data_IF_258896119209
#
_entry.id   IF_258896119209
#
_cell.length_a   1.000
_cell.length_b   1.000
_cell.length_c   1.000
_cell.angle_alpha   90.00
_cell.angle_beta   90.00
_cell.angle_gamma   90.00
#
_symmetry.space_group_name_H-M   'P 1'
#
loop_
_entity.id
_entity.type
_entity.pdbx_description
1 polymer ?
#
# COMPACT_ATOMS: atom_id res chain seq x y z
N UNK A 1 55.81 -34.21 17.96
CA UNK A 1 55.80 -32.75 18.24
C UNK A 1 54.94 -32.28 16.93
N UNK A 2 53.57 -31.43 18.46
CA UNK A 2 52.60 -30.72 17.07
C UNK A 2 51.38 -30.23 18.44
N UNK A 3 51.77 -29.30 18.68
CA UNK A 3 51.38 -27.69 20.05
C UNK A 3 50.03 -27.50 18.85
N UNK A 4 48.77 -27.79 19.50
CA UNK A 4 47.76 -26.95 18.53
C UNK A 4 46.89 -25.72 19.52
N UNK A 5 47.64 -24.73 19.42
CA UNK A 5 46.86 -23.97 20.34
C UNK A 5 45.56 -23.00 19.76
N UNK A 6 44.03 -23.76 20.59
CA UNK A 6 43.17 -23.11 20.17
C UNK A 6 42.68 -21.45 21.05
N UNK A 7 42.96 -21.16 20.09
CA UNK A 7 42.40 -19.54 20.20
C UNK A 7 40.84 -19.49 20.24
N UNK A 8 40.29 -19.24 21.27
CA UNK A 8 38.99 -18.69 21.18
C UNK A 8 38.63 -17.09 21.00
N UNK A 9 38.29 -16.94 20.12
CA UNK A 9 37.53 -15.52 19.62
C UNK A 9 36.20 -15.41 20.03
N UNK A 10 36.44 -14.15 21.00
CA UNK A 10 35.51 -13.49 21.77
C UNK A 10 34.60 -12.95 20.87
N UNK A 11 33.03 -12.87 21.45
CA UNK A 11 32.25 -11.97 20.50
C UNK A 11 31.81 -10.83 21.37
N UNK A 12 32.45 -10.04 21.83
CA UNK A 12 31.85 -9.22 22.47
C UNK A 12 32.25 -7.71 21.79
N UNK A 13 33.18 -7.72 20.45
CA UNK A 13 33.21 -6.79 20.29
C UNK A 13 32.22 -5.63 19.38
N UNK A 14 31.56 -6.77 18.25
CA UNK A 14 30.64 -6.30 17.08
C UNK A 14 29.28 -5.57 17.98
N UNK A 15 29.19 -5.78 19.02
CA UNK A 15 27.95 -5.20 19.49
C UNK A 15 27.93 -3.90 20.23
N UNK A 16 29.26 -3.50 21.08
CA UNK A 16 29.55 -2.39 21.44
C UNK A 16 29.50 -1.56 20.03
N UNK A 17 30.08 -1.32 19.22
CA UNK A 17 30.31 -0.67 18.40
C UNK A 17 29.02 -0.29 17.50
N UNK A 18 28.35 -1.47 17.52
CA UNK A 18 27.09 -0.94 16.87
C UNK A 18 26.38 -0.04 17.96
N UNK A 19 25.91 -0.30 18.67
CA UNK A 19 25.59 0.69 20.04
C UNK A 19 26.47 2.09 20.04
N UNK A 20 27.46 2.16 19.71
CA UNK A 20 28.29 3.61 19.83
C UNK A 20 28.01 4.20 18.41
N UNK A 21 27.63 3.33 17.00
CA UNK A 21 27.22 4.05 16.01
C UNK A 21 25.91 4.53 16.31
N UNK A 22 24.60 3.68 16.51
CA UNK A 22 23.56 4.68 16.77
C UNK A 22 23.26 5.50 17.88
N UNK A 23 24.27 5.96 18.68
CA UNK A 23 24.21 6.92 20.32
C UNK A 23 24.30 8.37 19.15
N UNK A 24 25.65 8.10 18.02
CA UNK A 24 25.92 8.95 17.76
C UNK A 24 25.44 9.43 16.17
N UNK A 25 24.56 8.83 15.51
CA UNK A 25 23.75 9.28 14.73
C UNK A 25 22.49 9.99 15.53
N UNK A 26 22.09 9.35 16.75
CA UNK A 26 20.97 10.25 17.34
C UNK A 26 21.31 11.32 18.08
N UNK A 27 22.73 11.93 18.26
CA UNK A 27 23.40 12.93 18.96
C UNK A 27 23.48 13.78 17.92
N UNK A 28 23.79 13.57 16.47
CA UNK A 28 24.23 14.61 15.01
C UNK A 28 22.41 14.75 15.05
N UNK A 29 21.62 14.07 14.32
CA UNK A 29 20.33 13.85 14.44
C UNK A 29 18.95 14.80 15.34
N UNK A 30 19.91 14.98 17.17
CA UNK A 30 19.21 15.52 18.19
C UNK A 30 19.84 17.51 17.85
N UNK A 31 21.47 17.42 17.57
CA UNK A 31 22.10 18.76 16.82
C UNK A 31 21.56 19.39 15.82
N UNK A 32 21.42 18.44 14.57
CA UNK A 32 20.54 19.15 13.64
C UNK A 32 19.07 19.68 13.75
N UNK A 33 18.59 18.68 14.52
CA UNK A 33 17.02 19.09 14.97
C UNK A 33 16.84 20.35 15.73
N UNK A 34 17.75 20.35 17.26
CA UNK A 34 17.98 21.83 17.49
C UNK A 34 18.25 22.59 16.85
N UNK A 35 19.24 22.78 16.15
CA UNK A 35 20.09 23.80 15.10
C UNK A 35 18.49 24.47 13.76
N UNK A 36 18.08 23.54 13.39
CA UNK A 36 16.53 23.70 12.87
C UNK A 36 15.59 24.19 13.41
N UNK A 37 15.48 24.00 14.64
CA UNK A 37 14.23 24.56 16.02
C UNK A 37 14.51 26.07 16.02
N UNK A 38 16.09 26.00 16.83
CA UNK A 38 16.89 26.91 16.51
C UNK A 38 16.31 28.53 15.40
N UNK A 39 16.75 28.21 14.33
CA UNK A 39 16.61 28.67 12.82
C UNK A 39 15.21 29.13 13.54
N UNK A 40 14.49 28.38 13.11
CA UNK A 40 13.07 27.86 12.96
C UNK A 40 12.31 28.79 13.74
N UNK A 41 12.81 29.29 15.13
CA UNK A 41 12.53 30.42 16.00
C UNK A 41 12.97 30.93 16.26
N UNK A 42 14.07 31.72 15.54
CA UNK A 42 14.85 32.68 14.90
C UNK A 42 13.70 33.49 14.08
N UNK A 43 13.44 32.49 13.26
CA UNK A 43 12.63 33.20 11.68
C UNK A 43 11.00 33.23 12.27
N UNK A 44 10.39 32.66 13.01
CA UNK A 44 9.12 32.70 13.69
C UNK A 44 8.89 33.61 14.71
N UNK A 45 10.20 33.59 15.61
CA UNK A 45 10.15 35.08 16.36
C UNK A 45 11.69 36.01 16.29
N UNK A 46 11.79 36.88 15.48
CA UNK A 46 12.52 37.54 15.43
C UNK A 46 12.18 38.81 16.10
N UNK A 47 13.33 38.88 17.35
CA UNK A 47 13.41 40.23 18.15
C UNK A 47 12.58 41.34 17.49
N UNK A 48 11.65 41.71 18.03
CA UNK A 48 10.92 43.32 17.94
C UNK A 48 12.54 44.41 18.22
N UNK A 49 12.89 43.81 18.88
CA UNK A 49 13.75 44.65 19.63
C UNK A 49 14.56 45.37 18.88
N UNK A 50 14.82 46.54 17.70
CA UNK A 50 15.73 47.04 17.26
C UNK A 50 15.86 47.50 15.82
N UNK A 51 15.14 46.30 15.14
CA UNK A 51 15.70 46.42 13.69
C UNK A 51 14.77 47.19 12.81
N UNK A 52 15.39 47.82 11.49
CA UNK A 52 14.90 48.94 10.79
C UNK A 52 13.54 48.07 10.29
N UNK A 53 12.18 48.64 9.61
CA UNK A 53 11.12 47.90 9.44
C UNK A 53 11.34 47.39 8.13
N UNK A 54 12.41 47.95 6.93
CA UNK A 54 12.68 47.78 6.08
C UNK A 54 13.24 46.25 5.86
N UNK A 55 14.14 45.67 7.47
CA UNK A 55 14.80 43.98 7.22
C UNK A 55 13.76 43.05 7.70
N UNK A 56 12.83 43.79 8.39
CA UNK A 56 11.37 42.34 8.67
C UNK A 56 10.78 41.85 7.74
N UNK A 57 10.38 43.37 6.92
CA UNK A 57 9.81 42.99 5.21
C UNK A 57 10.47 42.24 3.96
N UNK A 58 11.60 42.90 4.09
CA UNK A 58 12.23 41.50 3.50
C UNK A 58 12.77 40.51 3.40
N UNK A 59 12.66 39.50 4.76
CA UNK A 59 13.30 38.94 5.34
C UNK A 59 11.25 37.82 5.04
N UNK A 60 10.35 38.84 5.47
CA UNK A 60 9.08 38.01 5.31
C UNK A 60 8.65 37.77 3.94
N UNK A 61 9.49 38.46 3.01
CA UNK A 61 8.91 38.63 1.24
C UNK A 61 9.38 37.48 0.48
N UNK A 62 10.91 37.01 0.94
CA UNK A 62 11.27 35.05 0.90
C UNK A 62 10.59 34.50 1.46
N UNK A 63 10.77 34.33 2.64
CA UNK A 63 9.99 33.24 3.58
C UNK A 63 8.92 32.90 3.57
N UNK A 64 8.20 33.85 3.36
CA UNK A 64 6.24 33.35 3.15
C UNK A 64 5.94 32.17 1.83
N UNK A 65 6.60 33.23 0.65
CA UNK A 65 6.35 32.37 -0.34
C UNK A 65 7.08 31.06 -0.53
N UNK A 66 8.12 31.20 -0.06
CA UNK A 66 8.95 29.93 -0.33
C UNK A 66 8.54 28.79 1.17
N UNK A 67 7.98 28.77 2.00
CA UNK A 67 7.21 28.65 2.71
C UNK A 67 5.86 27.76 2.54
N UNK A 68 5.07 28.56 1.86
CA UNK A 68 4.09 27.93 0.60
C UNK A 68 4.19 26.88 0.06
N UNK A 69 5.51 26.73 -0.92
CA UNK A 69 5.75 25.97 -2.13
C UNK A 69 6.23 24.72 -1.05
N UNK A 70 7.00 24.88 -0.07
CA UNK A 70 7.43 23.68 0.62
C UNK A 70 5.90 23.14 1.40
N UNK A 71 5.05 23.69 1.80
CA UNK A 71 3.75 23.39 2.41
C UNK A 71 3.11 22.80 1.26
N UNK A 72 2.55 23.63 0.19
CA UNK A 72 1.70 22.76 -0.73
C UNK A 72 2.46 21.72 -1.55
N UNK A 73 3.85 21.51 -1.73
CA UNK A 73 4.71 20.73 -2.88
C UNK A 73 4.94 19.21 -1.69
N UNK A 74 4.82 19.50 -0.38
CA UNK A 74 5.10 18.34 0.51
C UNK A 74 3.76 17.35 0.64
N UNK A 75 2.74 18.62 0.69
CA UNK A 75 1.32 18.19 0.76
C UNK A 75 0.71 17.45 -0.08
N UNK A 76 1.30 18.27 -1.64
CA UNK A 76 1.13 17.49 -2.79
C UNK A 76 1.38 15.84 -2.91
N UNK A 77 2.74 15.46 -2.84
CA UNK A 77 3.43 14.05 -2.43
C UNK A 77 2.83 13.54 -2.04
N UNK A 78 2.26 13.57 -0.90
CA UNK A 78 1.98 13.34 0.18
C UNK A 78 0.80 12.92 -0.17
N UNK A 79 -0.54 13.68 -0.93
CA UNK A 79 -1.72 13.23 -1.43
C UNK A 79 -1.49 12.26 -2.26
N UNK A 80 -0.76 12.28 -3.44
CA UNK A 80 -0.62 11.76 -4.49
C UNK A 80 0.11 10.43 -4.34
N UNK A 81 0.74 10.35 -3.62
CA UNK A 81 1.45 8.51 -2.79
C UNK A 81 0.08 8.05 -2.06
N UNK A 82 -0.80 8.38 -1.36
CA UNK A 82 -1.89 8.19 -0.69
C UNK A 82 -2.40 7.24 -1.56
N UNK A 83 -3.36 8.31 -2.26
CA UNK A 83 -3.72 7.68 -3.80
C UNK A 83 -3.68 7.16 -4.19
N UNK A 84 -2.35 7.13 -4.61
CA UNK A 84 -1.87 6.43 -5.91
C UNK A 84 -1.75 4.92 -5.50
N UNK A 85 -1.31 4.62 -4.01
CA UNK A 85 -1.40 3.47 -3.20
C UNK A 85 -2.50 3.05 -3.29
N UNK A 86 -3.42 3.77 -2.85
CA UNK A 86 -4.79 3.28 -2.72
C UNK A 86 -5.44 2.78 -3.74
N UNK A 87 -5.34 3.53 -5.02
CA UNK A 87 -5.99 2.98 -6.50
C UNK A 87 -5.06 1.82 -7.06
N UNK A 88 -4.09 1.66 -6.64
CA UNK A 88 -3.51 0.50 -7.12
C UNK A 88 -3.50 -1.02 -6.38
N UNK A 89 -3.74 -0.78 -5.49
CA UNK A 89 -4.62 -1.28 -4.01
C UNK A 89 -5.83 -1.97 -4.61
N UNK A 90 -6.48 -1.00 -5.27
CA UNK A 90 -8.35 -1.52 -5.59
C UNK A 90 -8.36 -2.08 -6.59
N UNK A 91 -7.33 -1.72 -7.30
CA UNK A 91 -7.73 -1.82 -8.93
C UNK A 91 -7.18 -2.78 -9.71
N UNK A 92 -5.67 -3.61 -9.17
CA UNK A 92 -4.92 -4.30 -9.30
C UNK A 92 -4.86 -5.73 -8.34
N UNK A 93 -3.91 -4.97 -7.16
CA UNK A 93 -3.54 -6.12 -6.36
C UNK A 93 -5.16 -6.74 -5.42
N UNK A 94 -5.60 -6.20 -4.92
CA UNK A 94 -7.18 -6.59 -4.13
C UNK A 94 -7.54 -7.64 -5.11
N UNK A 95 -8.01 -7.47 -6.18
CA UNK A 95 -8.72 -8.53 -7.57
C UNK A 95 -7.45 -10.08 -7.93
N UNK A 96 -6.11 -9.27 -7.91
CA UNK A 96 -5.26 -10.49 -8.65
C UNK A 96 -5.39 -11.45 -6.68
N UNK A 97 -5.02 -10.81 -5.74
CA UNK A 97 -5.13 -11.56 -4.42
C UNK A 97 -6.64 -12.84 -4.80
N UNK A 98 -7.63 -12.35 -4.61
CA UNK A 98 -9.00 -13.34 -4.77
C UNK A 98 -8.74 -14.02 -5.97
N UNK A 99 -7.85 -13.87 -7.69
CA UNK A 99 -7.63 -14.62 -8.07
C UNK A 99 -7.20 -15.98 -8.35
N UNK A 100 -5.56 -15.72 -6.97
CA UNK A 100 -4.68 -16.39 -6.60
C UNK A 100 -5.54 -17.23 -6.26
N UNK A 101 -6.34 -16.76 -5.04
CA UNK A 101 -6.74 -17.69 -4.05
C UNK A 101 -7.87 -18.66 -4.39
N UNK A 102 -8.69 -18.20 -5.31
CA UNK A 102 -9.68 -19.20 -6.54
C UNK A 102 -9.02 -20.34 -6.99
N UNK A 103 -8.04 -19.71 -8.17
CA UNK A 103 -6.89 -21.09 -8.98
C UNK A 103 -6.92 -22.00 -7.66
N UNK A 104 -6.45 -21.69 -6.78
CA UNK A 104 -5.70 -22.39 -5.71
C UNK A 104 -6.77 -23.12 -5.24
N UNK A 105 -8.10 -23.02 -5.17
CA UNK A 105 -9.29 -23.73 -4.23
C UNK A 105 -9.94 -24.26 -5.44
N UNK A 106 -10.12 -24.21 -6.83
CA UNK A 106 -10.41 -24.73 -7.93
C UNK A 106 -9.71 -25.76 -7.97
N UNK A 107 -8.27 -25.79 -7.95
CA UNK A 107 -7.17 -26.90 -8.60
C UNK A 107 -7.51 -27.82 -6.90
N UNK A 108 -7.22 -27.74 -5.95
CA UNK A 108 -7.57 -28.45 -4.66
C UNK A 108 -8.87 -29.47 -4.80
N UNK A 109 -10.03 -29.08 -5.37
CA UNK A 109 -11.64 -29.69 -5.35
C UNK A 109 -11.40 -29.91 -6.88
N UNK A 110 -10.63 -29.74 -7.73
CA UNK A 110 -10.60 -30.61 -8.88
C UNK A 110 -9.71 -31.99 -9.13
N UNK A 111 -8.58 -31.97 -7.47
CA UNK A 111 -8.07 -33.17 -7.30
C UNK A 111 -8.46 -34.01 -6.54
N UNK A 112 -9.50 -33.67 -5.89
CA UNK A 112 -10.29 -34.56 -4.70
C UNK A 112 -11.53 -35.03 -5.81
N UNK A 113 -11.90 -34.42 -6.99
CA UNK A 113 -12.74 -34.82 -7.82
C UNK A 113 -12.67 -35.56 -8.83
N UNK A 114 -11.14 -35.81 -9.42
CA UNK A 114 -10.18 -36.56 -10.13
C UNK A 114 -9.98 -37.96 -9.43
N UNK A 115 -9.93 -37.68 -7.59
CA UNK A 115 -9.51 -38.72 -7.41
C UNK A 115 -10.97 -40.01 -7.07
N UNK A 116 -12.06 -39.30 -6.75
CA UNK A 116 -12.91 -39.67 -6.25
C UNK A 116 -13.70 -40.56 -7.38
N UNK A 117 -13.89 -39.95 -8.89
CA UNK A 117 -14.14 -40.61 -9.99
C UNK A 117 -13.90 -41.62 -10.42
N UNK A 118 -12.25 -41.33 -10.05
CA UNK A 118 -11.01 -42.57 -10.92
C UNK A 118 -11.78 -44.35 -9.65
N UNK A 119 -11.71 -43.31 -8.48
CA UNK A 119 -11.66 -44.41 -7.18
C UNK A 119 -12.70 -45.60 -7.36
N UNK A 120 -14.44 -44.75 -7.96
CA UNK A 120 -15.47 -45.38 -8.43
C UNK A 120 -15.48 -45.83 -9.77
N UNK A 121 -14.25 -45.74 -10.76
CA UNK A 121 -14.51 -46.37 -11.97
C UNK A 121 -15.06 -45.62 -12.87
N UNK A 122 -16.25 -44.70 -12.85
CA UNK A 122 -17.04 -43.82 -13.44
C UNK A 122 -16.00 -42.95 -14.44
N UNK A 123 -14.81 -42.70 -14.24
CA UNK A 123 -14.02 -42.02 -15.36
C UNK A 123 -13.60 -43.50 -16.53
N UNK A 124 -13.66 -44.75 -16.53
CA UNK A 124 -13.67 -45.35 -17.38
C UNK A 124 -14.83 -46.01 -17.90
N UNK A 125 -15.68 -45.61 -17.63
CA UNK A 125 -17.27 -45.33 -18.36
C UNK A 125 -17.27 -44.10 -19.47
N UNK A 126 -17.98 -44.32 -20.81
CA UNK A 126 -18.05 -43.57 -21.89
C UNK A 126 -17.76 -41.80 -21.78
N UNK A 127 -18.22 -41.05 -20.21
CA UNK A 127 -18.63 -39.74 -19.80
C UNK A 127 -17.41 -39.58 -19.54
N UNK A 128 -16.10 -40.20 -19.29
CA UNK A 128 -14.12 -39.93 -18.50
C UNK A 128 -15.01 -38.94 -17.22
N UNK A 129 -13.70 -38.33 -16.90
CA UNK A 129 -13.50 -37.06 -15.49
C UNK A 129 -14.97 -36.52 -16.03
N UNK A 130 -15.28 -35.94 -14.33
CA UNK A 130 -16.50 -35.32 -14.49
C UNK A 130 -16.43 -33.95 -14.84
N UNK A 131 -17.82 -33.62 -14.72
CA UNK A 131 -17.52 -32.32 -15.93
C UNK A 131 -17.22 -31.39 -14.43
N UNK A 132 -17.62 -31.47 -13.27
CA UNK A 132 -17.40 -30.70 -12.12
C UNK A 132 -15.63 -30.58 -12.48
N UNK A 133 -14.83 -31.58 -12.29
CA UNK A 133 -13.33 -31.82 -12.66
C UNK A 133 -12.69 -30.72 -13.92
N UNK A 134 -13.71 -30.69 -14.99
CA UNK A 134 -13.45 -29.76 -16.24
C UNK A 134 -13.58 -28.66 -15.89
N UNK A 135 -14.61 -28.30 -15.60
CA UNK A 135 -15.23 -26.83 -15.03
C UNK A 135 -14.21 -26.23 -14.23
N UNK A 136 -13.81 -26.92 -13.19
CA UNK A 136 -12.85 -26.63 -11.41
C UNK A 136 -11.47 -25.86 -12.61
N UNK A 137 -10.88 -27.21 -13.52
CA UNK A 137 -9.81 -26.20 -14.17
C UNK A 137 -9.78 -25.32 -14.87
N UNK A 138 -11.03 -25.06 -15.84
CA UNK A 138 -11.46 -23.90 -16.69
C UNK A 138 -11.09 -23.01 -16.11
N UNK A 139 -12.26 -22.62 -14.54
CA UNK A 139 -12.04 -21.94 -13.77
C UNK A 139 -10.76 -21.70 -13.48
N UNK A 140 -9.83 -22.38 -12.80
CA UNK A 140 -8.30 -22.39 -12.41
C UNK A 140 -7.70 -21.57 -13.63
N UNK A 141 -7.68 -21.95 -14.32
CA UNK A 141 -6.71 -21.59 -15.39
C UNK A 141 -6.90 -20.07 -15.90
N UNK A 142 -8.49 -19.65 -15.93
CA UNK A 142 -8.92 -18.37 -16.53
C UNK A 142 -8.81 -17.49 -14.94
N UNK A 143 -8.87 -17.84 -13.96
CA UNK A 143 -8.04 -16.84 -12.67
C UNK A 143 -6.77 -16.57 -12.52
N UNK A 144 -6.13 -17.68 -12.95
CA UNK A 144 -4.41 -17.44 -13.60
C UNK A 144 -3.82 -16.28 -14.44
N UNK A 145 -4.69 -16.77 -15.36
CA UNK A 145 -4.68 -15.75 -16.24
C UNK A 145 -5.16 -13.95 -16.20
N UNK A 146 -6.08 -13.84 -15.38
CA UNK A 146 -6.82 -13.27 -15.35
C UNK A 146 -6.11 -12.44 -14.11
N UNK A 147 -4.95 -13.17 -13.22
CA UNK A 147 -3.87 -12.27 -12.14
C UNK A 147 -2.85 -12.27 -13.46
N UNK A 148 -2.47 -12.08 -14.29
CA UNK A 148 -1.33 -12.15 -15.13
C UNK A 148 -1.64 -10.59 -16.13
N UNK A 149 -2.90 -10.44 -16.30
CA UNK A 149 -3.57 -9.07 -16.83
C UNK A 149 -4.02 -8.48 -15.64
N UNK A 150 -3.39 -8.74 -13.98
CA UNK A 150 -4.59 -7.41 -13.48
C UNK A 150 -3.21 -6.16 -13.07
N UNK A 151 -2.02 -6.43 -13.65
CA UNK A 151 -0.64 -5.71 -13.59
C UNK A 151 -0.11 -5.92 -12.15
N UNK A 152 -0.72 -6.46 -11.16
CA UNK A 152 -0.17 -6.42 -9.96
C UNK A 152 0.86 -6.75 -9.26
N UNK A 153 1.70 -7.71 -10.61
CA UNK A 153 2.73 -8.85 -10.62
C UNK A 153 4.18 -7.96 -10.47
N UNK A 154 4.90 -8.25 -10.20
CA UNK A 154 6.38 -8.17 -10.43
C UNK A 154 6.94 -8.78 -12.03
N UNK A 155 7.54 -8.66 -12.73
CA UNK A 155 8.02 -9.30 -14.18
C UNK A 155 8.95 -10.80 -13.73
N UNK A 156 9.34 -10.37 -12.67
CA UNK A 156 9.88 -11.46 -11.62
C UNK A 156 8.54 -13.24 -11.08
N UNK A 157 7.39 -12.47 -10.88
CA UNK A 157 6.54 -12.68 -10.21
C UNK A 157 5.66 -13.26 -11.32
N UNK A 158 5.32 -12.72 -12.14
CA UNK A 158 4.83 -13.13 -13.81
C UNK A 158 5.69 -14.29 -14.31
N UNK A 159 6.90 -14.60 -14.11
CA UNK A 159 7.49 -15.24 -14.48
C UNK A 159 7.10 -16.68 -13.65
N UNK A 160 7.21 -16.50 -12.79
CA UNK A 160 6.99 -17.76 -11.95
C UNK A 160 5.23 -17.77 -11.96
N UNK A 161 4.38 -17.01 -12.66
CA UNK A 161 3.02 -17.57 -12.53
C UNK A 161 2.60 -18.05 -13.72
N UNK A 162 3.49 -17.94 -14.93
CA UNK A 162 3.92 -19.09 -16.23
C UNK A 162 4.19 -19.94 -15.77
N UNK A 163 5.45 -20.17 -14.85
CA UNK A 163 5.97 -21.91 -14.83
C UNK A 163 4.49 -22.75 -14.15
N UNK A 164 3.53 -21.62 -13.07
CA UNK A 164 2.92 -22.57 -11.91
C UNK A 164 1.90 -23.17 -13.72
N UNK A 165 1.36 -21.45 -13.85
CA UNK A 165 0.33 -22.27 -15.54
C UNK A 165 0.85 -23.26 -16.42
N UNK A 166 2.35 -23.92 -16.70
CA UNK A 166 3.02 -25.11 -17.52
C UNK A 166 2.92 -25.96 -16.25
N UNK A 167 2.81 -25.78 -15.34
CA UNK A 167 2.71 -27.34 -14.22
C UNK A 167 1.22 -27.62 -14.19
N UNK A 168 0.33 -26.56 -14.00
CA UNK A 168 -1.32 -26.87 -14.42
C UNK A 168 -1.71 -28.10 -15.44
N UNK A 169 -0.58 -27.46 -16.73
CA UNK A 169 -1.27 -27.91 -18.06
C UNK A 169 -0.49 -29.85 -17.91
N UNK A 170 1.02 -29.81 -17.17
CA UNK A 170 1.34 -30.88 -16.82
C UNK A 170 0.80 -32.13 -15.59
N UNK A 171 -0.12 -31.60 -15.20
CA UNK A 171 -0.66 -31.63 -13.93
C UNK A 171 -2.09 -32.47 -14.37
N UNK A 172 -2.94 -31.32 -15.33
CA UNK A 172 -3.96 -32.24 -16.36
C UNK A 172 -3.73 -33.42 -16.84
N UNK A 173 -2.04 -33.43 -18.13
CA UNK A 173 -1.97 -34.24 -18.10
C UNK A 173 -1.51 -35.81 -17.65
N UNK A 174 -1.55 -35.65 -16.03
CA UNK A 174 -1.17 -36.65 -15.83
C UNK A 174 -2.46 -37.32 -14.90
N UNK A 175 -3.24 -36.85 -14.55
CA UNK A 175 -4.54 -36.93 -14.55
C UNK A 175 -5.42 -37.81 -15.35
N UNK A 176 -4.90 -37.13 -16.68
CA UNK A 176 -5.90 -37.53 -18.17
C UNK A 176 -4.91 -39.00 -18.89
N UNK A 177 -3.95 -39.41 -17.78
CA UNK A 177 -3.12 -40.76 -18.23
C UNK A 177 -4.13 -41.50 -17.15
N UNK A 178 -3.80 -40.93 -15.93
CA UNK A 178 -4.66 -41.99 -14.86
C UNK A 178 -5.99 -42.52 -15.28
N UNK A 179 -6.59 -41.78 -15.99
CA UNK A 179 -7.68 -42.01 -16.49
C UNK A 179 -7.45 -43.08 -17.92
N UNK A 180 -6.66 -43.07 -18.45
CA UNK A 180 -6.35 -43.89 -19.54
C UNK A 180 -5.84 -45.20 -19.03
N UNK A 181 -5.11 -45.12 -18.02
CA UNK A 181 -5.16 -46.58 -17.41
C UNK A 181 -5.99 -46.44 -16.49
N UNK A 182 -7.46 -46.72 -16.16
CA UNK A 182 -8.41 -46.75 -15.60
C UNK A 182 -8.52 -48.54 -15.04
N UNK A 183 -8.34 -49.53 -16.16
CA UNK A 183 -8.14 -50.66 -15.80
C UNK A 183 -6.91 -51.36 -15.03
N UNK A 184 -5.69 -50.67 -15.20
CA UNK A 184 -4.53 -50.81 -14.21
C UNK A 184 -4.99 -50.50 -12.57
N UNK A 185 -5.05 -50.85 -11.99
CA UNK A 185 -5.21 -49.91 -9.91
C UNK A 185 -3.72 -49.31 -10.30
N UNK A 186 -2.31 -50.32 -10.27
CA UNK A 186 -0.79 -50.01 -10.16
C UNK A 186 -0.52 -48.36 -11.18
N UNK A 187 -0.58 -48.58 -12.04
CA UNK A 187 -0.42 -47.23 -12.84
C UNK A 187 -1.23 -46.04 -12.53
N UNK A 188 -2.59 -46.46 -12.67
CA UNK A 188 -3.58 -45.27 -12.49
C UNK A 188 -3.20 -44.78 -11.02
N UNK A 189 -2.78 -45.52 -9.97
CA UNK A 189 -2.27 -44.84 -8.51
C UNK A 189 -1.12 -44.64 -8.62
N UNK A 190 0.04 -44.72 -9.52
CA UNK A 190 1.42 -44.07 -9.50
C UNK A 190 0.57 -43.05 -9.95
N UNK A 191 0.33 -42.72 -11.32
CA UNK A 191 0.03 -41.41 -11.95
C UNK A 191 -0.62 -40.62 -10.98
N UNK A 192 -1.47 -40.81 -10.29
CA UNK A 192 -2.54 -40.16 -9.26
C UNK A 192 -1.70 -39.39 -8.09
N UNK A 193 -0.92 -40.25 -7.65
CA UNK A 193 0.31 -40.08 -6.42
C UNK A 193 0.91 -38.72 -6.88
N UNK A 194 2.00 -39.15 -8.65
CA UNK A 194 2.72 -37.85 -9.03
C UNK A 194 1.99 -37.02 -9.55
N UNK A 195 0.64 -36.69 -9.91
CA UNK A 195 -0.21 -35.62 -10.04
C UNK A 195 -0.41 -35.01 -8.64
N UNK A 196 -1.10 -35.72 -7.57
CA UNK A 196 -1.01 -34.83 -5.98
C UNK A 196 0.55 -34.77 -5.47
N UNK A 197 1.48 -34.68 -5.93
CA UNK A 197 2.78 -34.44 -5.35
C UNK A 197 3.24 -32.89 -6.85
N UNK A 198 2.73 -32.62 -7.90
CA UNK A 198 2.78 -31.45 -8.46
C UNK A 198 2.19 -30.42 -8.18
N UNK A 199 0.42 -31.09 -7.33
CA UNK A 199 -0.25 -29.95 -6.97
C UNK A 199 0.67 -29.89 -5.51
N UNK A 200 0.99 -30.38 -4.05
CA UNK A 200 1.24 -30.15 -2.88
C UNK A 200 2.46 -30.95 -2.10
N UNK A 201 3.64 -30.27 -1.82
CA UNK A 201 5.01 -30.67 -1.81
C UNK A 201 4.82 -31.79 -0.58
N UNK A 202 3.61 -31.42 0.50
CA UNK A 202 3.19 -32.83 1.71
C UNK A 202 1.43 -32.86 1.01
N UNK A 203 1.02 -34.17 0.99
CA UNK A 203 -0.50 -34.64 1.19
C UNK A 203 -0.64 -34.49 2.57
N UNK A 204 -1.66 -33.57 2.77
CA UNK A 204 -1.91 -33.74 4.23
C UNK A 204 -3.56 -34.67 3.81
N UNK A 205 -3.42 -35.67 5.07
CA UNK A 205 -4.34 -36.52 5.75
C UNK A 205 -5.96 -36.07 5.02
N UNK A 206 -6.57 -36.82 4.09
CA UNK A 206 -8.09 -36.50 3.69
C UNK A 206 -8.83 -37.17 4.79
N UNK A 207 -9.52 -36.59 5.30
CA UNK A 207 -10.54 -37.31 6.59
C UNK A 207 -12.22 -36.63 5.99
N UNK A 208 -12.94 -37.38 6.83
CA UNK A 208 -14.40 -37.39 6.53
C UNK A 208 -14.48 -35.89 7.40
N UNK A 209 -13.77 -35.11 8.71
CA UNK A 209 -14.53 -33.79 8.95
C UNK A 209 -13.28 -33.25 7.88
N UNK A 210 -12.63 -33.08 7.41
CA UNK A 210 -12.01 -31.93 6.16
C UNK A 210 -11.33 -32.75 4.97
N UNK A 211 -12.45 -33.16 3.96
CA UNK A 211 -12.22 -33.42 2.69
C UNK A 211 -11.19 -32.87 1.69
N UNK A 212 -10.98 -31.51 2.41
CA UNK A 212 -10.30 -31.00 1.37
C UNK A 212 -8.82 -30.06 2.04
N UNK A 213 -7.76 -31.19 3.03
CA UNK A 213 -7.16 -30.66 3.55
C UNK A 213 -6.15 -29.33 3.05
N UNK A 214 -5.88 -28.12 3.66
CA UNK A 214 -4.67 -27.51 3.14
C UNK A 214 -3.28 -27.85 2.91
N UNK A 215 -2.97 -27.76 2.20
CA UNK A 215 -1.17 -28.07 2.05
C UNK A 215 -0.45 -27.46 2.59
N UNK A 216 -0.17 -27.76 3.28
CA UNK A 216 0.90 -26.70 4.80
C UNK A 216 2.13 -26.50 3.20
N UNK A 217 2.29 -25.14 3.21
CA UNK A 217 2.92 -24.71 2.30
C UNK A 217 4.50 -24.64 2.98
N UNK A 218 5.21 -25.24 1.60
CA UNK A 218 6.66 -25.32 1.83
C UNK A 218 7.50 -24.01 1.54
N UNK A 219 7.77 -23.27 2.43
CA UNK A 219 9.01 -21.70 2.10
C UNK A 219 9.98 -22.19 1.52
N UNK A 220 10.08 -21.54 0.43
CA UNK A 220 11.81 -21.40 0.62
C UNK A 220 12.29 -22.26 -0.76
N UNK A 221 13.57 -22.98 -1.29
CA UNK A 221 13.95 -24.13 -1.83
C UNK A 221 13.19 -24.99 -2.12
N UNK A 222 12.50 -25.23 -1.40
CA UNK A 222 11.49 -26.59 -1.29
C UNK A 222 10.25 -26.51 -1.74
N UNK A 223 9.65 -25.14 -2.41
CA UNK A 223 8.57 -24.93 -2.75
C UNK A 223 8.46 -25.32 -4.35
N UNK A 224 8.67 -26.83 -4.89
CA UNK A 224 8.44 -27.14 -6.32
C UNK A 224 6.56 -26.92 -6.84
N UNK A 225 5.82 -27.65 -6.22
CA UNK A 225 4.30 -27.70 -5.79
C UNK A 225 3.51 -26.26 -6.40
N UNK A 226 2.79 -26.68 -7.42
CA UNK A 226 2.23 -25.61 -7.60
C UNK A 226 1.02 -24.82 -6.78
N UNK A 227 0.48 -25.38 -5.81
CA UNK A 227 -0.07 -25.14 -4.83
C UNK A 227 1.16 -23.80 -3.60
N UNK A 228 2.31 -24.17 -3.41
CA UNK A 228 3.48 -23.73 -2.81
C UNK A 228 3.59 -22.47 -3.85
N UNK A 229 4.03 -22.69 -4.48
CA UNK A 229 4.12 -21.37 -6.01
C UNK A 229 3.36 -20.27 -5.59
N UNK A 230 1.93 -20.68 -5.49
CA UNK A 230 0.44 -19.62 -5.63
C UNK A 230 0.51 -18.92 -4.49
N UNK A 231 0.19 -19.76 -3.58
CA UNK A 231 0.81 -19.39 -1.99
C UNK A 231 2.05 -18.02 -1.79
N UNK A 232 3.26 -18.50 -1.92
CA UNK A 232 4.25 -18.08 -2.43
C UNK A 232 4.13 -16.58 -3.36
N UNK A 233 3.57 -16.49 -4.11
CA UNK A 233 2.61 -15.50 -5.23
C UNK A 233 2.21 -14.69 -3.86
N UNK A 234 1.30 -15.13 -3.24
CA UNK A 234 -0.13 -14.35 -2.60
C UNK A 234 1.08 -13.81 -1.59
N UNK A 235 1.56 -14.84 -1.03
CA UNK A 235 2.43 -13.93 0.44
C UNK A 235 3.05 -12.54 0.00
N UNK A 236 3.83 -12.61 -1.03
CA UNK A 236 5.00 -11.80 -1.36
C UNK A 236 3.93 -10.14 -1.82
N UNK A 237 2.65 -10.67 -2.64
CA UNK A 237 1.81 -9.73 -3.00
C UNK A 237 1.44 -9.29 -1.83
N UNK A 238 0.82 -9.87 -0.38
CA UNK A 238 0.38 -9.41 1.17
C UNK A 238 1.51 -8.74 1.44
N UNK A 239 2.82 -8.89 1.27
CA UNK A 239 3.48 -8.47 1.85
C UNK A 239 3.83 -7.01 1.52
N UNK A 240 4.31 -7.34 0.04
CA UNK A 240 4.08 -5.47 -0.75
C UNK A 240 2.65 -4.31 -0.60
N UNK A 241 1.62 -5.26 -0.25
CA UNK A 241 0.50 -4.24 0.00
C UNK A 241 0.46 -3.91 1.84
N UNK A 242 1.33 -4.79 2.54
CA UNK A 242 1.69 -4.64 3.56
C UNK A 242 2.28 -3.38 3.59
N UNK A 243 3.47 -3.21 3.40
CA UNK A 243 4.87 -2.25 2.96
C UNK A 243 4.07 -1.22 2.17
N UNK A 244 3.01 -1.18 1.24
CA UNK A 244 2.48 0.31 0.70
C UNK A 244 1.57 0.69 1.43
N UNK A 245 0.89 -0.14 2.48
CA UNK A 245 -0.06 0.34 3.86
C UNK A 245 0.49 0.84 4.69
N UNK A 246 1.81 0.71 5.10
CA UNK A 246 2.83 1.24 6.11
C UNK A 246 2.89 1.77 5.66
N UNK A 247 3.15 3.51 6.27
CA UNK A 247 3.57 4.67 6.03
C UNK A 247 5.07 4.84 5.31
N UNK A 248 5.63 4.53 4.69
CA UNK A 248 7.09 4.89 4.46
C UNK A 248 8.00 5.60 4.94
N UNK A 249 8.84 5.63 5.12
CA UNK A 249 9.87 6.90 6.02
C UNK A 249 9.52 8.05 5.19
N UNK A 250 9.65 7.95 4.41
CA UNK A 250 9.30 9.17 3.74
C UNK A 250 8.18 9.78 3.52
N UNK A 251 7.11 9.18 3.20
CA UNK A 251 5.48 10.12 3.61
C UNK A 251 5.56 10.41 5.54
N UNK A 252 6.07 10.08 6.08
CA UNK A 252 6.52 10.45 7.41
C UNK A 252 6.82 11.78 7.60
N UNK A 253 8.32 11.53 7.35
CA UNK A 253 9.20 12.60 6.62
C UNK A 253 8.18 14.03 5.95
N UNK A 254 7.79 13.46 5.05
CA UNK A 254 6.71 14.52 4.16
C UNK A 254 5.65 15.09 4.97
N UNK A 255 5.17 14.20 5.51
CA UNK A 255 3.98 15.10 6.69
C UNK A 255 4.23 15.61 7.65
N UNK A 256 5.18 15.10 7.91
CA UNK A 256 6.06 16.02 9.38
C UNK A 256 6.41 17.51 8.90
N UNK A 257 7.02 17.78 7.80
CA UNK A 257 7.96 18.68 6.65
C UNK A 257 6.24 19.90 6.42
N UNK A 258 5.48 18.88 5.99
CA UNK A 258 4.13 19.62 6.05
C UNK A 258 3.59 20.54 6.98
N UNK A 259 3.28 19.81 8.22
CA UNK A 259 2.42 20.23 9.22
C UNK A 259 3.48 21.22 10.03
N UNK A 260 4.86 21.01 10.14
CA UNK A 260 5.47 22.05 10.36
C UNK A 260 5.41 23.49 9.61
N UNK A 261 5.91 22.97 8.14
CA UNK A 261 5.53 24.36 7.04
C UNK A 261 4.33 25.40 7.05
N UNK A 262 3.06 24.58 7.02
CA UNK A 262 1.98 25.29 7.25
C UNK A 262 1.58 26.02 8.80
N UNK A 263 2.14 25.48 9.74
CA UNK A 263 2.14 25.71 10.75
C UNK A 263 2.96 27.38 11.24
N UNK A 264 4.43 27.28 10.59
CA UNK A 264 5.04 28.18 10.38
C UNK A 264 4.26 29.40 9.42
N UNK A 265 3.60 29.18 8.25
CA UNK A 265 3.14 29.82 7.59
C UNK A 265 2.24 30.56 8.05
N UNK A 266 1.08 30.15 8.36
CA UNK A 266 0.06 30.28 9.46
C UNK A 266 0.42 31.76 10.31
N UNK A 267 1.32 30.44 11.23
CA UNK A 267 2.05 31.81 12.07
C UNK A 267 2.59 33.45 12.04
N UNK A 268 3.15 32.94 10.34
CA UNK A 268 3.93 33.92 9.84
C UNK A 268 2.93 35.14 9.27
N UNK A 269 1.62 34.17 8.72
CA UNK A 269 0.73 35.12 7.98
C UNK A 269 0.33 35.93 9.12
N UNK A 270 -0.33 35.08 10.22
CA UNK A 270 -0.82 35.70 11.35
C UNK A 270 -0.34 37.31 11.97
N UNK A 271 0.88 36.96 12.06
CA UNK A 271 1.48 38.08 12.68
C UNK A 271 1.80 39.25 11.61
N UNK A 272 1.96 38.88 10.42
CA UNK A 272 1.89 39.93 8.94
C UNK A 272 0.95 40.87 9.21
N UNK A 273 -0.09 40.11 9.27
CA UNK A 273 -1.70 40.84 9.56
C UNK A 273 -1.81 41.67 10.57
N UNK A 274 -0.95 40.73 11.86
CA UNK A 274 -1.61 41.84 13.12
C UNK A 274 -0.64 43.37 13.51
N UNK A 275 0.72 42.53 12.64
CA UNK A 275 1.35 43.81 12.23
C UNK A 275 0.97 44.65 11.31
N UNK A 276 0.27 44.57 10.55
CA UNK A 276 -0.44 45.55 9.26
C UNK A 276 -1.87 46.15 9.95
N UNK A 277 -2.62 45.46 10.99
CA UNK A 277 -3.79 45.93 11.33
C UNK A 277 -2.99 47.20 13.00
N UNK A 278 -2.28 46.54 13.66
CA UNK A 278 -1.57 47.43 14.56
C UNK A 278 -0.69 48.99 14.58
N UNK A 279 -0.16 48.65 13.16
CA UNK A 279 0.49 49.76 13.19
C UNK A 279 -0.55 50.89 11.78
N UNK A 280 -1.26 50.05 10.57
CA UNK A 280 -1.79 50.90 9.92
C UNK A 280 -2.71 51.14 10.06
N UNK A 281 -4.08 50.31 10.97
CA UNK A 281 -4.94 50.72 11.14
C UNK A 281 -5.96 50.13 10.03
N UNK A 282 -5.30 49.14 8.77
CA UNK A 282 -6.04 48.44 7.97
C UNK A 282 -6.57 47.07 8.99
N UNK A 283 -8.15 47.39 8.32
CA UNK A 283 -9.14 46.01 9.26
C UNK A 283 -9.19 44.74 8.51
N UNK A 284 -8.73 44.98 7.14
CA UNK A 284 -8.65 43.68 6.54
C UNK A 284 -7.98 43.93 5.00
N UNK A 285 -6.89 43.01 4.93
CA UNK A 285 -6.22 43.47 3.61
C UNK A 285 -6.91 41.93 2.80
N UNK A 286 -7.74 42.56 2.25
CA UNK A 286 -8.17 41.39 1.10
C UNK A 286 -7.30 40.79 0.32
N UNK A 287 -5.85 40.63 -0.26
CA UNK A 287 -5.65 39.93 -0.90
C UNK A 287 -4.46 38.96 0.28
N UNK A 288 -4.63 39.42 1.42
CA UNK A 288 -3.73 38.03 2.56
C UNK A 288 -4.94 37.57 2.93
N UNK A 289 -6.15 37.89 2.90
CA UNK A 289 -7.50 36.83 3.54
C UNK A 289 -7.58 36.01 2.27
N UNK A 290 -7.24 36.35 1.20
CA UNK A 290 -7.76 35.33 -0.03
C UNK A 290 -6.88 34.29 -0.28
N UNK A 291 -5.26 34.78 0.30
CA UNK A 291 -3.84 33.89 -0.35
C UNK A 291 -4.33 32.85 1.74
N UNK A 292 -5.04 33.22 2.13
CA UNK A 292 -5.39 32.47 3.67
C UNK A 292 -6.14 31.39 3.29
N UNK A 293 -6.98 31.38 2.35
CA UNK A 293 -8.56 30.44 1.81
C UNK A 293 -7.44 29.04 1.54
N UNK A 294 -6.88 29.13 1.05
CA UNK A 294 -6.00 27.22 0.60
C UNK A 294 -5.36 26.78 1.89
N UNK A 295 -5.24 27.53 2.96
CA UNK A 295 -4.93 27.02 4.74
C UNK A 295 -6.19 26.30 4.90
N UNK A 296 -7.45 26.79 4.78
CA UNK A 296 -8.44 25.89 5.47
C UNK A 296 -8.70 25.13 4.79
N UNK A 297 -8.52 24.69 3.47
CA UNK A 297 -8.76 23.23 2.96
C UNK A 297 -7.57 22.22 3.36
N UNK A 298 -6.28 22.71 4.31
CA UNK A 298 -5.65 21.58 4.51
C UNK A 298 -6.13 20.74 5.74
N UNK A 299 -7.06 21.20 6.64
CA UNK A 299 -7.57 20.25 7.47
C UNK A 299 -8.10 19.50 6.87
N UNK A 300 -8.89 19.32 5.98
CA UNK A 300 -10.00 18.70 4.94
C UNK A 300 -9.39 17.78 4.42
N UNK A 301 -7.54 18.02 3.52
CA UNK A 301 -7.24 17.33 2.92
C UNK A 301 -5.85 15.79 4.21
N UNK A 302 -6.24 16.88 5.09
CA UNK A 302 -5.27 15.70 6.30
C UNK A 302 -6.41 14.59 6.98
N UNK A 303 -7.82 15.04 6.62
CA UNK A 303 -8.58 14.23 7.55
C UNK A 303 -8.77 13.38 6.28
N UNK A 304 -9.41 13.65 4.93
CA UNK A 304 -8.83 12.73 3.61
C UNK A 304 -8.22 12.14 3.84
N UNK A 305 -6.89 12.10 4.22
CA UNK A 305 -5.45 11.36 3.95
C UNK A 305 -5.59 10.19 5.13
N UNK A 306 -6.17 10.38 6.16
CA UNK A 306 -6.32 9.73 7.71
C UNK A 306 -7.57 8.44 7.40
N UNK A 307 -8.50 9.33 6.78
CA UNK A 307 -9.20 8.23 6.62
C UNK A 307 -8.95 7.11 5.61
N UNK A 308 -8.24 7.48 4.43
CA UNK A 308 -7.81 6.60 3.16
C UNK A 308 -6.91 5.82 4.25
N UNK A 309 -6.30 5.95 5.03
CA UNK A 309 -5.24 5.02 5.66
C UNK A 309 -6.21 4.29 6.87
N UNK A 310 -7.25 4.55 7.45
CA UNK A 310 -7.87 4.05 8.45
C UNK A 310 -8.70 2.82 7.67
N UNK A 311 -9.13 3.67 6.29
CA UNK A 311 -9.91 2.47 5.66
C UNK A 311 -8.73 1.04 4.93
N UNK A 312 -7.70 1.64 4.23
CA UNK A 312 -6.72 0.46 4.26
C UNK A 312 -6.29 -0.26 5.38
N UNK A 313 -6.66 0.09 6.57
CA UNK A 313 -5.87 -0.63 7.50
C UNK A 313 -7.08 -1.44 8.33
N UNK A 314 -8.32 -1.51 7.49
CA UNK A 314 -8.99 -1.90 8.01
C UNK A 314 -9.33 -2.98 6.79
N UNK A 315 -9.33 -2.70 5.49
CA UNK A 315 -9.16 -3.56 4.52
C UNK A 315 -8.22 -4.85 4.46
N UNK A 316 -7.09 -4.58 5.55
CA UNK A 316 -6.01 -6.18 5.56
C UNK A 316 -6.70 -7.03 6.07
N UNK A 317 -7.49 -7.03 7.35
CA UNK A 317 -8.03 -8.34 7.96
C UNK A 317 -8.89 -8.33 6.88
N UNK A 318 -9.98 -7.82 6.32
CA UNK A 318 -11.07 -8.19 5.31
C UNK A 318 -10.31 -9.09 3.94
N UNK A 319 -8.85 -8.94 3.51
CA UNK A 319 -8.34 -9.51 2.68
C UNK A 319 -7.96 -10.91 3.46
N UNK A 320 -7.68 -11.06 4.58
CA UNK A 320 -7.52 -12.34 5.32
C UNK A 320 -8.82 -13.17 5.55
N UNK A 321 -9.78 -12.59 6.22
CA UNK A 321 -11.41 -12.83 5.77
C UNK A 321 -11.60 -13.48 4.44
N UNK A 322 -11.71 -13.18 3.60
CA UNK A 322 -11.54 -13.02 2.01
C UNK A 322 -10.83 -14.52 1.82
N UNK A 323 -9.98 -14.85 1.82
CA UNK A 323 -8.86 -15.78 2.02
C UNK A 323 -9.37 -16.81 2.69
N UNK A 324 -9.98 -16.74 3.52
CA UNK A 324 -10.48 -17.78 4.39
C UNK A 324 -11.93 -18.25 3.81
N UNK A 325 -12.47 -17.44 3.38
CA UNK A 325 -13.73 -17.77 2.88
C UNK A 325 -13.20 -18.20 1.40
N UNK A 326 -12.62 -17.75 0.52
CA UNK A 326 -12.14 -18.95 -0.55
C UNK A 326 -11.80 -19.92 -0.41
N UNK A 327 -11.78 -20.39 1.17
CA UNK A 327 -11.05 -21.77 0.81
C UNK A 327 -12.18 -23.08 0.27
N UNK A 328 -11.12 -23.93 -0.06
CA UNK A 328 -11.85 -25.12 -1.10
C UNK A 328 -13.14 -25.87 0.10
N UNK A 329 -13.11 -25.73 1.25
CA UNK A 329 -14.10 -26.42 2.30
C UNK A 329 -15.62 -25.27 1.99
N UNK A 330 -15.55 -23.77 2.01
CA UNK A 330 -15.88 -23.25 1.43
C UNK A 330 -17.31 -22.80 0.53
N UNK A 331 -16.22 -22.71 -0.43
CA UNK A 331 -16.75 -23.39 -2.05
C UNK A 331 -17.21 -24.68 -2.13
N UNK A 332 -17.04 -25.64 -1.86
CA UNK A 332 -17.80 -27.42 -2.03
C UNK A 332 -18.78 -26.83 -0.92
N UNK A 333 -18.63 -26.62 -0.13
CA UNK A 333 -20.15 -26.78 1.18
C UNK A 333 -21.26 -25.33 0.35
N UNK A 334 -21.17 -24.23 -0.42
CA UNK A 334 -21.48 -23.87 -1.29
C UNK A 334 -22.52 -24.48 -2.36
N UNK A 335 -21.64 -24.92 -2.91
CA UNK A 335 -22.01 -26.25 -4.13
C UNK A 335 -22.88 -27.22 -3.63
N UNK A 336 -22.40 -27.80 -2.69
CA UNK A 336 -22.86 -29.08 -1.90
C UNK A 336 -24.62 -28.99 -1.64
N UNK A 337 -24.70 -27.14 -1.10
CA UNK A 337 -25.71 -27.04 -0.38
C UNK A 337 -25.50 -25.32 -0.78
N UNK A 338 -26.41 -25.09 -2.07
CA UNK A 338 -26.43 -24.22 -2.68
C UNK A 338 -27.18 -22.74 -1.72
N UNK A 339 -27.79 -23.73 -0.62
CA UNK A 339 -28.96 -22.57 0.30
C UNK A 339 -28.34 -22.97 1.56
N UNK A 340 -27.38 -23.42 1.73
CA UNK A 340 -26.47 -23.37 3.30
C UNK A 340 -24.87 -23.64 3.21
N UNK A 341 -24.35 -23.24 2.27
CA UNK A 341 -23.07 -22.88 2.72
C UNK A 341 -22.47 -21.23 2.14
N UNK A 342 -21.42 -20.41 2.51
CA UNK A 342 -21.38 -19.18 2.22
C UNK A 342 -22.05 -18.19 0.81
N UNK A 343 -22.94 -17.34 1.04
CA UNK A 343 -23.31 -16.69 0.04
C UNK A 343 -22.52 -17.10 -0.91
N UNK A 344 -23.02 -17.26 -2.52
CA UNK A 344 -21.79 -16.55 -3.85
C UNK A 344 -21.93 -15.05 -3.52
N UNK A 345 -23.36 -14.54 -2.91
CA UNK A 345 -23.15 -13.13 -2.58
C UNK A 345 -22.01 -12.94 -1.75
N UNK A 346 -21.27 -13.79 -0.39
CA UNK A 346 -20.41 -12.98 0.06
C UNK A 346 -19.35 -12.63 -0.39
N UNK A 347 -18.78 -13.48 -1.84
CA UNK A 347 -17.03 -13.05 -1.88
C UNK A 347 -17.77 -11.59 -2.98
N UNK A 348 -18.84 -11.21 -3.62
CA UNK A 348 -19.17 -10.30 -4.27
C UNK A 348 -19.94 -9.16 -3.14
N UNK A 349 -20.30 -9.56 -1.84
CA UNK A 349 -20.28 -8.57 -1.09
C UNK A 349 -18.99 -8.16 -0.37
N UNK A 350 -18.26 -8.96 -0.08
CA UNK A 350 -16.69 -8.70 0.41
C UNK A 350 -16.47 -7.74 -0.63
N UNK A 351 -16.11 -7.95 -1.74
CA UNK A 351 -15.84 -7.12 -2.66
C UNK A 351 -16.46 -5.68 -2.94
N UNK A 352 -17.59 -5.72 -2.85
CA UNK A 352 -18.23 -4.72 -3.01
C UNK A 352 -18.25 -3.97 -1.35
N UNK A 353 -17.76 -4.97 -0.17
CA UNK A 353 -17.72 -3.98 1.14
C UNK A 353 -16.15 -3.26 1.11
N UNK A 354 -15.00 -4.07 0.36
CA UNK A 354 -13.65 -3.85 0.32
C UNK A 354 -13.75 -2.10 -0.44
N UNK A 355 -14.68 -2.38 -1.86
CA UNK A 355 -15.05 -1.47 -2.51
C UNK A 355 -15.46 -0.27 -1.72
N UNK A 356 -16.76 -0.39 -1.41
CA UNK A 356 -17.61 0.79 -0.42
C UNK A 356 -16.57 1.21 0.80
N UNK A 357 -16.00 0.39 1.57
CA UNK A 357 -14.68 0.46 2.50
C UNK A 357 -14.13 1.61 2.17
N UNK A 358 -13.16 1.44 0.99
CA UNK A 358 -12.14 2.08 0.22
C UNK A 358 -12.62 3.45 -0.24
N UNK A 359 -14.26 3.27 -1.00
CA UNK A 359 -15.02 4.74 -1.23
C UNK A 359 -15.29 5.72 0.02
N UNK A 360 -16.04 4.91 0.74
CA UNK A 360 -16.18 6.06 2.26
C UNK A 360 -15.18 6.34 2.97
N UNK A 361 -13.76 5.70 2.93
CA UNK A 361 -13.04 6.15 3.26
C UNK A 361 -12.38 7.42 2.78
N UNK A 362 -12.73 7.85 2.05
CA UNK A 362 -12.54 8.84 1.31
C UNK A 362 -13.40 10.12 0.74
N UNK A 363 -13.51 11.63 0.99
CA UNK A 363 -14.33 12.36 0.61
C UNK A 363 -14.32 12.18 -0.95
N UNK A 364 -15.06 12.06 -1.32
CA UNK A 364 -15.27 11.54 -3.33
C UNK A 364 -15.45 13.14 -3.67
N UNK A 365 -15.59 14.33 -2.84
CA UNK A 365 -15.95 15.76 -3.71
C UNK A 365 -14.12 15.80 -3.61
N UNK A 366 -13.18 15.13 -3.57
CA UNK A 366 -11.54 15.98 -3.18
C UNK A 366 -11.32 15.25 -4.17
N UNK A 367 -11.70 14.00 -4.82
CA UNK A 367 -11.16 13.26 -6.07
C UNK A 367 -10.78 14.43 -7.58
N UNK A 368 -9.54 14.39 -7.85
CA UNK A 368 -9.03 15.19 -8.74
C UNK A 368 -8.36 16.21 -8.23
N UNK A 369 -8.71 16.50 -6.85
CA UNK A 369 -7.67 18.18 -6.35
C UNK A 369 -6.46 17.98 -6.17
N UNK A 370 -5.77 16.71 -6.31
CA UNK A 370 -4.66 16.37 -6.10
C UNK A 370 -3.60 17.16 -7.07
N UNK A 371 -3.82 17.47 -8.41
CA UNK A 371 -3.12 18.20 -9.24
C UNK A 371 -2.79 19.19 -9.36
N UNK A 372 -3.98 19.77 -8.39
CA UNK A 372 -4.15 21.12 -8.25
C UNK A 372 -3.54 21.86 -7.16
N UNK A 373 -3.11 20.66 -6.24
CA UNK A 373 -2.76 21.50 -4.94
C UNK A 373 -1.19 22.08 -5.26
N UNK A 374 -0.66 21.80 -6.20
CA UNK A 374 1.00 22.58 -6.74
C UNK A 374 0.71 23.81 -7.46
N UNK A 375 -0.34 23.38 -8.34
CA UNK A 375 -0.57 25.09 -8.92
C UNK A 375 -1.37 26.28 -7.98
N UNK A 376 -2.08 25.58 -6.88
CA UNK A 376 -2.68 26.56 -5.73
C UNK A 376 -1.42 27.08 -4.72
N UNK A 377 -0.42 26.19 -4.72
CA UNK A 377 0.66 26.51 -4.07
C UNK A 377 1.66 27.54 -4.41
N UNK A 378 1.76 27.56 -5.92
CA UNK A 378 2.37 28.75 -6.71
C UNK A 378 1.33 29.73 -6.72
N UNK A 379 0.54 29.88 -7.24
CA UNK A 379 -0.48 31.14 -7.12
C UNK A 379 -0.48 31.89 -5.69
N UNK A 380 -0.69 31.02 -4.52
CA UNK A 380 -0.87 31.61 -3.25
C UNK A 380 0.48 32.06 -2.80
N UNK A 381 2.04 31.82 -3.34
CA UNK A 381 3.32 32.16 -3.16
C UNK A 381 3.18 32.89 -4.31
N UNK A 382 2.71 33.13 -5.24
CA UNK A 382 2.92 34.88 -5.69
C UNK A 382 2.02 35.71 -6.00
N UNK A 383 0.93 35.18 -4.66
CA UNK A 383 0.06 36.36 -4.32
C UNK A 383 0.44 37.27 -2.85
N UNK A 384 1.22 36.30 -2.33
CA UNK A 384 1.59 36.59 -1.29
C UNK A 384 3.40 37.46 -1.41
N UNK A 385 4.03 37.18 -2.58
CA UNK A 385 4.97 37.93 -3.02
C UNK A 385 4.61 39.33 -3.43
N UNK A 386 3.41 39.37 -4.35
CA UNK A 386 3.01 40.55 -4.88
C UNK A 386 2.51 41.82 -4.00
N UNK A 387 1.95 41.01 -2.87
CA UNK A 387 0.97 41.58 -1.78
C UNK A 387 1.97 42.49 -0.68
N UNK A 388 3.39 41.71 -0.23
CA UNK A 388 4.21 41.95 0.42
C UNK A 388 5.10 43.39 -0.56
N UNK A 389 5.58 42.83 -1.63
CA UNK A 389 6.06 44.00 -2.40
C UNK A 389 5.34 45.13 -2.91
N UNK A 390 4.11 45.52 -2.89
CA UNK A 390 3.16 46.30 -2.85
C UNK A 390 3.28 47.21 -1.84
N UNK A 391 3.03 46.70 -0.34
CA UNK A 391 3.43 47.45 0.78
C UNK A 391 4.92 47.84 0.83
N UNK A 392 5.98 47.14 0.43
CA UNK A 392 7.07 47.69 0.57
C UNK A 392 7.49 48.91 -0.15
N UNK A 393 6.45 49.30 -1.24
CA UNK A 393 6.73 49.81 -2.46
C UNK A 393 5.75 51.53 -1.74
N UNK A 394 4.49 51.27 -1.12
CA UNK A 394 4.26 52.31 -0.67
C UNK A 394 4.39 53.04 0.72
N UNK A 395 5.34 51.96 1.73
CA UNK A 395 6.05 52.41 2.55
C UNK A 395 7.17 53.21 2.40
N UNK A 396 7.95 52.90 1.10
CA UNK A 396 9.26 53.86 0.44
C UNK A 396 8.99 55.23 0.18
N UNK A 397 7.27 55.23 -0.23
CA UNK A 397 7.10 56.67 -1.07
C UNK A 397 6.86 57.51 0.39
N UNK A 398 6.47 57.08 1.02
CA UNK A 398 5.48 58.12 2.53
C UNK A 398 7.16 58.30 3.40
N UNK A 399 7.87 57.50 3.44
CA UNK A 399 9.32 57.74 4.08
C UNK A 399 10.24 58.64 3.46
N UNK A 400 10.47 58.95 2.00
CA UNK A 400 10.67 59.97 1.37
C UNK A 400 11.32 61.46 1.83
N UNK A 401 11.82 61.90 2.21
CA UNK A 401 12.53 63.13 2.71
C UNK A 401 12.26 64.05 2.13
N UNK A 402 11.24 65.11 2.02
CA UNK A 402 10.85 66.19 1.12
C UNK A 402 9.36 65.80 0.02
N UNK A 403 8.28 64.77 0.65
CA UNK A 403 6.86 64.98 0.09
C UNK A 403 6.31 66.04 0.65
N UNK A 404 5.55 66.78 -0.21
CA UNK A 404 4.91 68.04 0.48
C UNK A 404 3.71 67.44 0.79
N UNK A 405 3.07 67.66 2.24
CA UNK A 405 1.95 67.49 2.77
C UNK A 405 1.11 67.95 2.28
#
# INVERSE_FOLDING_TARGET
MARQESRRLAPDGRSRALAQGSLRLARAGAAVTAELTRRIRRYAWPSTTGCRNRGYLRDRLVALPLLALVAFGALGWVCTGVRGDSAYLRDHAAPALVDLADARASLLIAQSEAERNLAEGRAAELSGLSERYRTRIAHATQSLNQVTRSGALTVAEEQELRVVSALVVDYTGWIGRAQGHATDPVLREAELSYARSMLCSRPATVSSANPYPACPAATGWGATAIVDRVSGLETRLRGRLADRAAWGAGTITAAVVATLAFSLLAAGLWRTVSFLRYRFRIRLSVPLAAAALPLLAVPFLAADALLALHAQRETVPVADALAERTSPKTETAAEERPFAGPDPLAIETLQVRIDDGLAAGRLAFLDGVAPFVLPVGLATAALIAGTLHAYRREYLVVTRPGAPS
#
